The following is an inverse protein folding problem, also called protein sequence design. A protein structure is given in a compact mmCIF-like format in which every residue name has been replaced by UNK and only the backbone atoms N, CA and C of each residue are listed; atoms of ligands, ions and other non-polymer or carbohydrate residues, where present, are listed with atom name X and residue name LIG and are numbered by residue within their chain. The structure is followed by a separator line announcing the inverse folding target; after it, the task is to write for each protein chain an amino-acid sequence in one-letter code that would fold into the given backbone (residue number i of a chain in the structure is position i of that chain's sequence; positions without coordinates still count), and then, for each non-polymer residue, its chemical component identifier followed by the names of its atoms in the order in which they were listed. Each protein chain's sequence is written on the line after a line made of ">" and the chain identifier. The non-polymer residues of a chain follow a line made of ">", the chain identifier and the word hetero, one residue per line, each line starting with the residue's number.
data_IF_185046517049
#
_entry.id   IF_185046517049
#
_cell.length_a   1.000
_cell.length_b   1.000
_cell.length_c   1.000
_cell.angle_alpha   90.00
_cell.angle_beta   90.00
_cell.angle_gamma   90.00
#
_symmetry.space_group_name_H-M   'P 1'
#
loop_
_entity.id
_entity.type
_entity.pdbx_description
1 polymer ?
#
# COMPACT_ATOMS: atom_id res chain seq x y z
N UNK A 1 -12.27 -26.34 4.21
CA UNK A 1 -10.76 -26.05 4.11
C UNK A 1 -10.65 -24.41 4.56
N UNK A 2 -10.34 -24.29 5.86
CA UNK A 2 -10.39 -23.12 6.34
C UNK A 2 -8.68 -22.36 5.84
N UNK A 3 -7.98 -22.54 4.80
CA UNK A 3 -6.85 -21.16 4.63
C UNK A 3 -7.11 -20.13 5.42
N UNK A 4 -7.49 -19.64 6.22
CA UNK A 4 -6.78 -18.77 6.96
C UNK A 4 -5.25 -18.67 6.90
N UNK A 5 -5.17 -17.12 6.96
CA UNK A 5 -3.56 -17.09 7.07
C UNK A 5 -3.50 -17.64 8.55
N UNK A 6 -2.14 -18.28 8.54
CA UNK A 6 -1.66 -19.27 10.10
C UNK A 6 -0.47 -18.57 10.33
N UNK A 7 -0.63 -18.05 11.68
CA UNK A 7 -0.03 -16.90 11.71
C UNK A 7 1.42 -17.41 11.82
N UNK A 8 2.28 -16.94 11.54
CA UNK A 8 2.66 -15.27 11.69
C UNK A 8 2.48 -14.82 9.86
N UNK A 9 1.80 -14.41 9.75
CA UNK A 9 1.73 -13.83 7.95
C UNK A 9 2.07 -12.13 7.94
N UNK A 10 2.86 -12.34 7.80
CA UNK A 10 3.72 -10.46 7.91
C UNK A 10 3.67 -10.07 6.72
N UNK A 11 2.38 -9.44 6.58
CA UNK A 11 1.76 -8.79 5.43
C UNK A 11 1.81 -6.99 5.74
N UNK A 12 1.63 -6.22 4.66
CA UNK A 12 1.37 -4.74 5.23
C UNK A 12 0.57 -4.17 5.59
N UNK A 13 -0.96 -5.13 4.80
CA UNK A 13 -2.14 -5.29 5.13
C UNK A 13 -2.75 -5.65 6.24
N UNK A 14 -2.02 -6.99 6.26
CA UNK A 14 -2.74 -7.49 8.03
C UNK A 14 -2.13 -6.59 9.10
N UNK A 15 -1.18 -5.98 8.84
CA UNK A 15 -0.23 -4.96 9.99
C UNK A 15 -1.05 -3.93 9.99
N UNK A 16 -1.83 -3.53 8.97
CA UNK A 16 -2.75 -2.30 8.78
C UNK A 16 -4.11 -2.60 9.73
N UNK A 17 -4.38 -3.88 9.39
CA UNK A 17 -5.70 -3.88 10.15
C UNK A 17 -5.37 -4.36 11.51
N UNK A 18 -4.31 -4.87 11.64
CA UNK A 18 -4.01 -5.21 13.45
C UNK A 18 -4.24 -3.61 14.18
N UNK A 19 -2.72 -2.99 13.07
CA UNK A 19 -2.99 -1.34 14.05
C UNK A 19 -4.27 -0.64 14.23
N UNK A 20 -5.07 -0.43 13.44
CA UNK A 20 -6.50 0.16 13.90
C UNK A 20 -6.97 -0.23 14.84
N UNK A 21 -6.88 -1.17 15.98
CA UNK A 21 -7.12 -1.80 16.69
C UNK A 21 -6.46 -0.63 18.03
N UNK A 22 -5.46 -0.73 18.04
CA UNK A 22 -4.46 0.19 18.80
C UNK A 22 -4.11 1.37 18.38
N UNK A 23 -4.99 2.17 17.15
CA UNK A 23 -4.49 3.64 16.83
C UNK A 23 -5.09 4.37 17.68
N UNK A 24 -5.91 4.30 18.94
CA UNK A 24 -5.67 5.20 19.71
C UNK A 24 -4.78 5.64 20.64
N UNK A 25 -3.90 4.19 20.90
CA UNK A 25 -3.07 3.86 22.01
C UNK A 25 -1.15 4.12 21.00
N UNK A 26 -1.76 3.75 20.14
CA UNK A 26 -0.18 3.95 19.27
C UNK A 26 -0.35 3.94 18.08
N UNK A 27 -0.54 5.64 17.72
CA UNK A 27 -0.38 5.51 16.16
C UNK A 27 0.23 5.33 15.33
N UNK A 28 1.49 5.61 15.96
CA UNK A 28 3.43 5.31 15.14
C UNK A 28 2.94 3.71 14.17
N UNK A 29 2.41 2.81 15.02
CA UNK A 29 2.28 1.51 13.98
C UNK A 29 1.62 1.67 12.47
N UNK A 30 0.99 2.41 12.24
CA UNK A 30 0.40 2.71 11.09
C UNK A 30 1.63 3.26 10.06
N UNK A 31 2.00 4.15 10.63
CA UNK A 31 3.25 5.28 9.62
C UNK A 31 3.90 4.14 9.21
N UNK A 32 4.50 3.25 9.25
CA UNK A 32 5.19 2.29 8.72
C UNK A 32 4.79 1.64 7.28
N UNK A 33 3.42 0.83 7.73
CA UNK A 33 3.09 0.05 6.72
C UNK A 33 2.24 1.12 5.52
N UNK A 34 1.47 2.06 6.41
CA UNK A 34 1.16 2.97 5.45
C UNK A 34 1.99 3.83 4.48
N UNK A 35 3.19 4.13 5.20
CA UNK A 35 3.70 5.02 4.25
C UNK A 35 4.28 4.29 2.81
N UNK A 36 4.81 3.08 3.47
CA UNK A 36 5.14 1.86 2.30
C UNK A 36 4.43 1.45 1.13
N UNK A 37 2.73 1.38 1.71
CA UNK A 37 1.94 1.46 0.70
C UNK A 37 1.69 2.51 -0.38
N UNK A 38 1.55 3.59 0.57
CA UNK A 38 1.37 5.05 0.27
C UNK A 38 2.53 5.81 -1.20
N UNK A 39 3.65 5.01 -0.83
CA UNK A 39 4.75 4.98 -2.02
C UNK A 39 4.72 4.29 -3.08
N UNK A 40 4.61 2.62 -2.70
CA UNK A 40 3.65 2.18 -3.66
C UNK A 40 2.85 2.56 -4.85
N UNK A 41 2.04 2.82 -4.30
CA UNK A 41 0.52 3.33 -5.00
C UNK A 41 0.80 4.81 -5.92
N UNK A 42 1.46 5.55 -4.99
CA UNK A 42 2.01 6.35 -5.55
C UNK A 42 3.10 6.25 -7.19
N UNK A 43 3.88 5.92 -6.67
CA UNK A 43 4.96 5.00 -8.18
C UNK A 43 4.03 4.47 -9.00
N UNK A 44 3.11 3.56 -8.82
CA UNK A 44 2.32 2.73 -9.66
C UNK A 44 1.30 4.02 -10.68
N UNK A 45 0.52 4.49 -9.61
CA UNK A 45 -0.06 6.00 -9.82
C UNK A 45 1.40 6.57 -11.45
N UNK A 46 2.18 7.11 -10.72
CA UNK A 46 3.18 7.84 -11.77
C UNK A 46 3.47 7.11 -13.05
N UNK A 47 3.98 5.79 -12.69
CA UNK A 47 4.23 4.80 -13.59
C UNK A 47 3.20 4.66 -14.86
N UNK A 48 2.07 4.93 -14.53
CA UNK A 48 0.88 4.64 -15.20
C UNK A 48 0.88 6.01 -16.34
N UNK A 49 0.96 7.27 -15.60
CA UNK A 49 1.03 8.63 -15.92
C UNK A 49 2.23 8.51 -17.38
N UNK A 50 3.56 8.21 -16.81
CA UNK A 50 4.62 8.25 -17.34
C UNK A 50 4.45 7.47 -18.64
N UNK A 51 3.83 6.01 -18.54
CA UNK A 51 3.36 5.16 -19.68
C UNK A 51 2.49 6.11 -20.26
N UNK A 52 1.40 6.72 -19.82
CA UNK A 52 0.56 7.13 -20.85
C UNK A 52 0.85 8.28 -21.35
N UNK A 53 1.45 9.41 -20.75
CA UNK A 53 2.32 10.27 -21.53
C UNK A 53 3.28 9.99 -23.02
N UNK A 54 4.18 8.61 -22.55
CA UNK A 54 4.97 8.08 -23.62
C UNK A 54 4.50 7.17 -24.39
N UNK A 55 3.10 7.02 -24.48
CA UNK A 55 2.12 6.65 -25.34
C UNK A 55 1.03 7.41 -25.96
N UNK A 56 0.82 8.56 -25.29
CA UNK A 56 0.33 10.11 -25.81
C UNK A 56 0.38 10.68 -26.62
N UNK A 57 0.67 10.63 -27.84
CA UNK A 57 1.60 11.27 -28.61
C UNK A 57 0.94 12.34 -28.95
N UNK A 58 0.97 13.22 -28.45
CA UNK A 58 -0.17 14.85 -28.08
C UNK A 58 1.10 15.17 -29.37
N UNK A 59 0.18 15.29 -30.72
CA UNK A 59 0.91 15.31 -32.22
C UNK A 59 1.64 16.78 -31.84
N UNK A 60 2.83 16.34 -32.68
CA UNK A 60 3.16 17.99 -33.59
C UNK A 60 2.34 17.85 -34.67
#
# INVERSE_FOLDING_TARGET
>A
LGIGLRDPVVSWGVMISEAQTSLRVAPTLLLFPGAFLIVTVLAFVMLGDAVRDAFDPKGR
#
